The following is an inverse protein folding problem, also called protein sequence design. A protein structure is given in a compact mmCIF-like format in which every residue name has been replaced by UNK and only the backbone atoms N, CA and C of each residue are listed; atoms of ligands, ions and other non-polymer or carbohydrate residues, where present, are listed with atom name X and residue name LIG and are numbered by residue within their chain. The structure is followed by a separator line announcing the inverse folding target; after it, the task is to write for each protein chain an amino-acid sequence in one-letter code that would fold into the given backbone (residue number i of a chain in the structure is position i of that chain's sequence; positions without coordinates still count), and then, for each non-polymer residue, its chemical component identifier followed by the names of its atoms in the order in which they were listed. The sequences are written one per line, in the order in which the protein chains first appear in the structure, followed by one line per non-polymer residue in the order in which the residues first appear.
data_IF_639303760465
#
_entry.id   IF_639303760465
#
_cell.length_a   1.000
_cell.length_b   1.000
_cell.length_c   1.000
_cell.angle_alpha   90.00
_cell.angle_beta   90.00
_cell.angle_gamma   90.00
#
_symmetry.space_group_name_H-M   'P 1'
#
loop_
_entity.id
_entity.type
_entity.pdbx_description
1 polymer ?
#
# COMPACT_ATOMS: atom_id res chain seq x y z
N UNK A 1 34.53 1.19 1.26
CA UNK A 1 33.69 1.70 2.47
C UNK A 1 32.15 1.05 2.00
N UNK A 2 32.10 -0.17 2.97
CA UNK A 2 30.34 -0.21 2.67
C UNK A 2 29.32 0.78 2.31
N UNK A 3 28.69 1.04 2.03
CA UNK A 3 27.52 2.11 2.35
C UNK A 3 26.46 1.36 3.80
N UNK A 4 26.03 2.29 4.33
CA UNK A 4 24.65 2.12 5.78
C UNK A 4 23.91 2.32 5.50
N UNK A 5 22.11 1.93 5.12
CA UNK A 5 21.42 2.29 4.83
C UNK A 5 20.44 2.21 6.11
N UNK A 6 19.78 3.24 6.59
CA UNK A 6 18.53 3.29 7.53
C UNK A 6 17.71 3.38 7.34
N UNK A 7 16.59 1.92 7.13
CA UNK A 7 14.67 1.65 6.66
C UNK A 7 13.84 1.91 7.46
N UNK A 8 12.95 3.05 7.34
CA UNK A 8 11.71 3.15 8.39
C UNK A 8 10.70 2.61 7.90
N UNK A 9 10.52 1.82 8.52
CA UNK A 9 9.68 1.00 8.26
C UNK A 9 9.66 -0.84 7.78
N UNK A 10 8.21 -1.80 8.44
CA UNK A 10 8.83 -2.81 7.85
C UNK A 10 7.92 -3.61 6.84
N UNK A 11 6.84 -2.79 6.38
CA UNK A 11 5.97 -3.03 5.70
C UNK A 11 6.51 -3.63 4.34
N UNK A 12 5.54 -3.61 3.42
CA UNK A 12 6.28 -4.13 1.43
C UNK A 12 7.47 -3.52 1.33
N UNK A 13 7.24 -2.49 1.07
CA UNK A 13 7.81 -1.20 0.45
C UNK A 13 9.17 -1.39 1.52
N UNK A 14 9.29 -1.23 2.76
CA UNK A 14 10.72 -1.25 3.31
C UNK A 14 11.12 -2.30 3.31
N UNK A 15 10.85 -3.52 3.01
CA UNK A 15 11.38 -4.62 2.83
C UNK A 15 12.29 -5.00 2.06
N UNK A 16 11.46 -4.64 0.88
CA UNK A 16 11.89 -4.61 -0.92
C UNK A 16 13.11 -3.67 -0.54
N UNK A 17 12.80 -2.16 -0.39
CA UNK A 17 14.35 -1.49 -0.19
C UNK A 17 15.59 -2.00 0.66
N UNK A 18 15.18 -2.96 1.42
CA UNK A 18 15.98 -3.94 2.49
C UNK A 18 17.23 -4.75 1.60
N UNK A 19 15.91 -5.45 0.89
CA UNK A 19 16.17 -6.41 0.13
C UNK A 19 17.21 -5.61 -0.96
N UNK A 20 17.00 -5.02 -2.05
CA UNK A 20 17.84 -4.61 -2.41
C UNK A 20 19.09 -3.73 -1.98
N UNK A 21 18.98 -3.32 -1.10
CA UNK A 21 20.11 -2.70 -0.03
C UNK A 21 20.99 -4.28 -0.16
N UNK A 22 20.06 -5.42 0.14
CA UNK A 22 21.24 -6.27 0.52
C UNK A 22 21.70 -6.94 -0.58
N UNK A 23 21.31 -6.67 -1.41
CA UNK A 23 21.63 -7.38 -2.79
C UNK A 23 23.06 -6.11 -3.56
N UNK A 24 23.05 -5.18 -3.14
CA UNK A 24 23.92 -4.02 -3.66
C UNK A 24 24.96 -4.23 -2.83
N UNK A 25 25.26 -5.28 -1.70
CA UNK A 25 26.20 -5.19 -0.68
C UNK A 25 26.38 -4.05 0.57
N UNK A 26 24.64 -3.83 1.11
CA UNK A 26 25.03 -2.25 1.51
C UNK A 26 25.10 -3.13 2.87
N UNK A 27 25.61 -2.73 4.19
CA UNK A 27 24.90 -3.00 5.24
C UNK A 27 23.31 -1.84 5.67
N UNK A 28 22.64 -2.71 6.49
CA UNK A 28 21.19 -2.04 6.86
C UNK A 28 20.77 -2.01 8.28
N UNK A 29 20.11 -1.29 8.62
CA UNK A 29 19.17 -1.42 9.44
C UNK A 29 17.74 -1.03 9.40
N UNK A 30 16.74 -1.59 10.23
CA UNK A 30 15.20 -1.20 9.51
C UNK A 30 14.75 -1.27 11.18
N UNK A 31 14.55 -0.28 10.90
CA UNK A 31 13.44 0.49 12.19
C UNK A 31 12.30 0.64 12.23
N UNK A 32 11.37 -0.70 13.00
CA UNK A 32 9.42 -0.38 12.98
C UNK A 32 9.11 -0.78 14.27
N UNK A 33 7.74 -1.38 14.27
CA UNK A 33 7.53 -1.59 15.38
C UNK A 33 7.48 -3.19 14.75
N UNK A 34 8.45 -4.26 15.59
CA UNK A 34 8.57 -5.90 15.11
C UNK A 34 6.83 -6.03 14.81
N UNK A 35 6.35 -5.81 13.91
CA UNK A 35 4.56 -6.08 13.49
C UNK A 35 4.24 -6.16 12.07
N UNK A 36 4.16 -7.53 11.70
CA UNK A 36 3.96 -7.35 10.08
C UNK A 36 2.52 -6.76 9.69
N UNK A 37 2.65 -6.36 9.19
CA UNK A 37 1.48 -5.61 8.31
C UNK A 37 0.75 -7.03 7.59
N UNK A 38 -0.87 -6.55 7.94
CA UNK A 38 -1.62 -6.95 6.98
C UNK A 38 -2.05 -6.66 5.90
N UNK A 39 -2.02 -6.96 4.95
CA UNK A 39 -2.41 -6.35 3.35
C UNK A 39 -3.96 -6.40 3.36
N UNK A 40 -4.69 -5.90 2.90
CA UNK A 40 -6.10 -5.22 2.52
C UNK A 40 -6.20 -5.20 1.28
N UNK A 41 -7.34 -5.25 0.45
CA UNK A 41 -7.60 -5.09 -0.63
C UNK A 41 -6.69 -6.25 -1.64
N UNK A 42 -7.37 -5.77 -3.22
CA UNK A 42 -5.95 -6.50 -3.96
C UNK A 42 -4.96 -5.57 -4.13
N UNK A 43 -4.39 -6.78 -3.93
CA UNK A 43 -3.01 -6.41 -3.97
C UNK A 43 -1.55 -7.00 -4.73
N UNK A 44 -1.51 -6.68 -5.59
CA UNK A 44 -0.03 -7.42 -6.17
C UNK A 44 0.65 -6.69 -6.88
N UNK A 45 2.36 -7.17 -7.22
CA UNK A 45 3.56 -6.60 -7.69
C UNK A 45 2.99 -6.65 -9.67
N UNK A 46 3.36 -5.25 -9.91
CA UNK A 46 3.07 -5.12 -11.60
C UNK A 46 4.51 -5.45 -12.47
N UNK A 47 6.19 -5.65 -11.32
CA UNK A 47 6.64 -5.99 -11.73
C UNK A 47 7.54 -7.25 -10.71
N UNK A 48 7.90 -7.92 -10.98
CA UNK A 48 8.95 -9.26 -10.56
C UNK A 48 9.75 -8.43 -9.16
N UNK A 49 9.92 -9.03 -8.12
CA UNK A 49 11.24 -8.49 -7.42
C UNK A 49 12.15 -9.69 -7.51
N UNK A 50 13.54 -8.86 -8.24
CA UNK A 50 14.75 -9.60 -8.13
C UNK A 50 15.24 -10.85 -7.53
N UNK A 51 15.15 -12.37 -7.91
CA UNK A 51 15.57 -13.72 -6.77
C UNK A 51 14.76 -13.76 -6.13
N UNK A 52 13.40 -13.44 -6.32
CA UNK A 52 12.55 -14.01 -5.72
C UNK A 52 11.23 -14.56 -6.10
N UNK A 53 10.90 -15.71 -5.91
CA UNK A 53 10.00 -16.22 -6.85
C UNK A 53 8.81 -16.02 -5.93
N UNK A 54 7.95 -15.45 -7.24
CA UNK A 54 6.71 -15.26 -6.42
C UNK A 54 5.02 -15.57 -7.47
N UNK A 55 5.86 -16.64 -8.42
CA UNK A 55 5.10 -17.15 -8.80
C UNK A 55 4.03 -16.65 -10.25
N UNK A 56 5.16 -15.66 -11.33
CA UNK A 56 4.24 -15.47 -11.90
C UNK A 56 5.30 -14.99 -13.62
N UNK A 57 5.01 -13.84 -14.43
CA UNK A 57 3.48 -13.24 -14.57
C UNK A 57 1.96 -13.66 -14.73
N UNK A 58 1.33 -13.66 -13.70
CA UNK A 58 -0.46 -14.07 -13.97
C UNK A 58 -0.76 -12.75 -14.76
N UNK A 59 -2.00 -12.80 -15.72
CA UNK A 59 -2.38 -11.93 -16.37
C UNK A 59 -3.77 -11.50 -15.12
N UNK A 60 -3.61 -10.05 -14.71
CA UNK A 60 -4.94 -9.94 -14.20
C UNK A 60 -5.85 -8.88 -14.94
N UNK A 61 -7.59 -9.49 -14.68
CA UNK A 61 -8.15 -8.76 -15.91
C UNK A 61 -9.13 -7.56 -15.33
N UNK A 62 -9.36 -6.60 -15.50
CA UNK A 62 -9.94 -5.69 -14.80
C UNK A 62 -11.08 -5.20 -15.70
N UNK A 63 -12.72 -5.00 -14.93
CA UNK A 63 -13.60 -5.42 -15.42
C UNK A 63 -14.42 -4.11 -15.12
N UNK A 64 -14.43 -3.02 -15.75
CA UNK A 64 -15.80 -1.47 -15.64
C UNK A 64 -17.56 -2.24 -15.81
N UNK A 65 -17.98 -1.87 -14.47
CA UNK A 65 -19.32 -1.50 -14.74
C UNK A 65 -19.49 0.10 -14.84
N UNK A 66 -20.43 0.32 -15.48
CA UNK A 66 -20.88 1.63 -15.27
C UNK A 66 -19.52 2.66 -16.09
N UNK A 67 -19.29 4.28 -15.99
CA UNK A 67 -18.55 4.79 -16.29
C UNK A 67 -17.33 5.35 -15.34
N UNK A 68 -16.16 5.59 -15.89
CA UNK A 68 -15.23 5.75 -15.25
C UNK A 68 -15.42 6.85 -14.44
N UNK A 69 -16.48 7.96 -14.41
CA UNK A 69 -16.83 9.28 -13.74
C UNK A 69 -17.60 8.49 -12.67
N UNK A 70 -18.40 7.73 -13.00
CA UNK A 70 -19.19 7.08 -12.05
C UNK A 70 -18.32 6.56 -11.07
N UNK A 71 -17.56 5.55 -11.08
CA UNK A 71 -16.56 4.92 -10.56
C UNK A 71 -15.97 5.84 -9.61
N UNK A 72 -15.32 6.71 -10.61
CA UNK A 72 -14.51 8.20 -9.42
C UNK A 72 -15.80 8.89 -8.55
N UNK A 73 -16.46 9.28 -8.76
CA UNK A 73 -17.26 9.63 -7.94
C UNK A 73 -17.83 8.92 -6.75
N UNK A 74 -17.68 7.16 -6.79
CA UNK A 74 -18.26 6.04 -5.88
C UNK A 74 -17.52 6.35 -4.72
N UNK A 75 -16.18 6.22 -5.40
CA UNK A 75 -15.03 6.01 -4.92
C UNK A 75 -14.60 6.99 -3.95
N UNK A 76 -14.39 8.21 -4.58
CA UNK A 76 -13.73 9.54 -4.00
C UNK A 76 -14.71 10.39 -3.86
N UNK A 77 -16.27 10.42 -4.46
CA UNK A 77 -16.81 12.11 -3.71
C UNK A 77 -16.94 12.41 -4.93
N UNK A 78 -18.06 13.61 -5.13
CA UNK A 78 -18.26 14.04 -6.21
C UNK A 78 -17.63 15.57 -6.73
N UNK A 79 -16.95 15.40 -5.58
CA UNK A 79 -15.90 17.10 -5.93
C UNK A 79 -14.38 16.69 -5.96
N UNK A 80 -13.88 15.44 -5.92
CA UNK A 80 -12.81 14.93 -6.25
C UNK A 80 -12.05 14.47 -7.69
N UNK A 81 -11.05 16.19 -7.91
CA UNK A 81 -10.62 16.62 -9.31
C UNK A 81 -9.43 15.78 -10.22
N UNK A 82 -8.93 14.73 -9.22
CA UNK A 82 -8.00 13.76 -10.00
C UNK A 82 -8.99 13.18 -11.27
N UNK A 83 -7.95 12.18 -11.81
CA UNK A 83 -8.60 11.41 -12.74
C UNK A 83 -8.19 10.03 -12.39
N UNK A 84 -9.02 8.96 -12.96
CA UNK A 84 -9.16 7.55 -12.91
C UNK A 84 -9.44 7.42 -14.57
N UNK A 85 -8.14 6.93 -14.98
CA UNK A 85 -7.80 6.26 -16.06
C UNK A 85 -9.08 5.23 -16.89
N UNK A 86 -9.63 4.98 -17.57
CA UNK A 86 -9.94 3.88 -18.31
C UNK A 86 -9.13 3.00 -18.59
N UNK A 87 -8.48 3.07 -18.89
CA UNK A 87 -7.08 1.73 -19.33
C UNK A 87 -6.75 1.24 -17.99
N UNK A 88 -6.85 2.20 -16.84
CA UNK A 88 -6.70 1.50 -15.73
C UNK A 88 -7.68 0.92 -14.53
N UNK A 89 -8.69 0.82 -15.31
CA UNK A 89 -10.02 0.54 -14.59
C UNK A 89 -10.26 -1.16 -15.97
N UNK A 90 -10.38 -1.54 -16.88
CA UNK A 90 -10.37 -2.47 -18.52
C UNK A 90 -9.42 -2.93 -18.96
N UNK A 91 -8.06 -2.64 -18.17
CA UNK A 91 -6.61 -3.41 -18.77
C UNK A 91 -6.63 -4.41 -18.54
N UNK A 92 -5.78 -5.46 -18.91
CA UNK A 92 -4.91 -6.84 -18.39
C UNK A 92 -3.50 -6.45 -17.93
N UNK A 93 -2.92 -6.88 -16.78
CA UNK A 93 -2.11 -6.20 -16.24
C UNK A 93 -0.89 -7.58 -15.35
N UNK A 94 0.28 -7.77 -16.27
CA UNK A 94 0.77 -8.69 -15.02
C UNK A 94 1.33 -8.37 -13.55
N UNK A 95 0.47 -9.65 -13.30
CA UNK A 95 0.97 -9.45 -11.48
C UNK A 95 1.72 -10.64 -10.94
N UNK A 96 2.52 -10.31 -10.00
CA UNK A 96 2.90 -11.24 -8.99
C UNK A 96 2.58 -10.92 -7.56
N UNK A 97 2.48 -12.31 -6.95
CA UNK A 97 1.92 -12.68 -5.81
C UNK A 97 2.83 -11.13 -4.48
N UNK A 98 2.40 -10.42 -4.18
CA UNK A 98 2.96 -9.45 -3.27
C UNK A 98 2.91 -9.90 -1.77
N UNK A 99 2.12 -11.04 -1.48
CA UNK A 99 2.07 -11.76 -0.05
C UNK A 99 2.43 -12.74 -0.18
N UNK A 100 3.28 -13.19 -0.78
CA UNK A 100 4.23 -14.72 -0.91
C UNK A 100 5.49 -13.49 -1.07
N UNK A 101 5.78 -12.53 -1.66
CA UNK A 101 6.55 -11.85 -1.03
C UNK A 101 7.01 -11.29 -0.13
N UNK A 102 6.42 -10.48 -0.02
CA UNK A 102 6.22 -9.98 1.77
C UNK A 102 6.92 -10.96 2.71
N UNK A 103 5.87 -12.41 2.80
CA UNK A 103 6.10 -13.73 3.38
C UNK A 103 7.68 -13.85 3.56
N UNK A 104 8.00 -14.10 2.26
CA UNK A 104 9.50 -14.27 1.83
C UNK A 104 10.65 -13.11 2.73
N UNK A 105 10.43 -12.43 2.11
CA UNK A 105 11.05 -10.82 2.87
C UNK A 105 10.50 -10.67 4.05
N UNK A 106 9.78 -10.98 4.62
CA UNK A 106 9.80 -10.86 6.28
C UNK A 106 10.90 -12.06 7.03
N UNK A 107 10.37 -13.32 6.35
CA UNK A 107 11.23 -14.15 6.85
C UNK A 107 13.01 -14.35 7.27
N UNK A 108 13.05 -13.45 5.55
CA UNK A 108 15.00 -12.83 5.61
C UNK A 108 15.17 -11.84 6.46
N UNK A 109 14.40 -10.80 6.62
CA UNK A 109 14.83 -9.58 7.31
C UNK A 109 14.04 -9.46 8.61
N UNK A 110 13.29 -9.91 9.61
CA UNK A 110 12.71 -9.87 10.88
C UNK A 110 13.82 -10.02 11.97
N UNK A 111 14.65 -10.78 11.82
CA UNK A 111 15.78 -10.81 12.47
C UNK A 111 16.27 -9.53 12.67
N UNK A 112 16.72 -8.45 11.31
CA UNK A 112 17.44 -7.51 11.41
C UNK A 112 16.54 -6.13 11.94
N UNK A 113 15.03 -6.20 12.34
CA UNK A 113 14.27 -5.35 12.89
C UNK A 113 14.58 -4.86 14.43
N UNK A 114 14.88 -3.45 14.08
CA UNK A 114 15.27 -2.57 15.53
C UNK A 114 13.99 -2.29 15.37
N UNK A 115 13.05 -2.72 16.95
CA UNK A 115 11.81 -2.41 17.47
C UNK A 115 11.85 -1.08 17.49
N UNK A 116 10.99 -0.40 16.81
CA UNK A 116 11.45 1.48 17.08
C UNK A 116 9.60 2.17 17.36
N UNK A 117 8.87 2.31 17.91
CA UNK A 117 7.81 3.87 17.78
C UNK A 117 8.66 4.96 17.10
N UNK A 118 8.32 4.77 15.47
CA UNK A 118 8.44 5.87 14.95
C UNK A 118 7.31 7.47 14.92
N UNK A 119 8.08 8.28 15.76
CA UNK A 119 6.86 9.36 16.11
C UNK A 119 7.36 10.00 15.16
N UNK A 120 6.12 11.45 14.72
CA UNK A 120 6.65 12.53 14.18
C UNK A 120 7.90 13.28 14.89
N UNK A 121 8.57 14.66 14.18
CA UNK A 121 9.19 15.22 14.57
C UNK A 121 8.54 16.47 16.09
N UNK A 122 8.42 16.90 16.94
CA UNK A 122 10.16 16.71 17.39
C UNK A 122 10.07 15.69 18.10
N UNK A 123 9.17 14.76 18.09
CA UNK A 123 9.27 13.02 19.23
C UNK A 123 9.71 11.96 18.85
N UNK A 124 10.60 12.18 17.74
CA UNK A 124 11.29 11.21 17.18
C UNK A 124 13.14 10.43 18.41
N UNK A 125 12.65 9.22 18.66
CA UNK A 125 13.84 8.83 19.41
C UNK A 125 15.20 9.46 19.42
N UNK A 126 15.86 10.06 20.62
CA UNK A 126 17.46 10.51 20.15
C UNK A 126 18.19 9.26 19.63
N UNK A 127 18.02 7.73 19.80
CA UNK A 127 18.69 6.70 19.14
C UNK A 127 18.39 6.81 17.54
N UNK A 128 17.31 6.47 17.31
CA UNK A 128 17.05 7.13 16.38
C UNK A 128 17.58 8.03 15.37
N UNK A 129 17.07 8.79 15.87
CA UNK A 129 17.63 10.43 15.39
C UNK A 129 19.35 10.52 15.20
N UNK A 130 19.95 9.72 16.02
CA UNK A 130 21.81 9.70 15.69
C UNK A 130 21.38 8.68 14.48
N UNK A 131 20.78 7.37 14.82
CA UNK A 131 21.57 6.13 13.32
C UNK A 131 20.98 6.83 12.52
N UNK A 132 19.82 7.10 12.35
CA UNK A 132 19.22 7.85 10.68
C UNK A 132 20.60 8.99 10.45
N UNK A 133 21.27 9.95 11.00
CA UNK A 133 22.50 10.83 10.61
C UNK A 133 24.06 9.90 10.12
N UNK A 134 24.00 9.14 11.10
CA UNK A 134 25.28 8.13 10.66
C UNK A 134 24.70 7.25 9.28
N UNK A 135 23.37 7.22 8.70
CA UNK A 135 23.65 6.22 7.78
C UNK A 135 23.66 6.93 6.49
N UNK A 136 24.09 6.63 5.55
CA UNK A 136 24.28 7.21 4.19
C UNK A 136 23.39 7.39 3.39
N UNK A 137 22.42 6.71 3.72
CA UNK A 137 21.13 6.82 3.28
C UNK A 137 19.98 6.68 3.93
N UNK A 138 18.57 7.28 3.88
CA UNK A 138 17.72 6.99 4.63
C UNK A 138 16.66 6.84 3.69
N UNK A 139 15.85 5.68 3.85
CA UNK A 139 14.91 5.24 3.35
C UNK A 139 13.98 5.36 4.16
N UNK A 140 12.51 5.92 3.86
CA UNK A 140 11.53 5.82 4.64
C UNK A 140 10.04 5.66 3.66
N UNK A 141 9.32 4.47 4.08
CA UNK A 141 8.07 3.71 3.73
C UNK A 141 6.97 4.10 5.01
N UNK A 142 7.45 4.64 6.01
CA UNK A 142 6.25 4.69 6.88
C UNK A 142 5.56 6.33 6.36
N UNK A 143 3.85 6.45 7.13
CA UNK A 143 3.05 7.31 6.55
C UNK A 143 4.21 8.68 6.18
N UNK A 144 3.74 9.32 4.83
CA UNK A 144 4.48 10.53 4.97
C UNK A 144 4.19 11.76 5.86
N UNK A 145 3.16 11.73 6.21
CA UNK A 145 2.56 12.36 7.29
C UNK A 145 3.30 12.98 8.76
N UNK A 146 3.81 11.63 8.89
CA UNK A 146 4.64 11.34 10.15
C UNK A 146 5.68 12.35 9.81
N UNK A 147 6.18 13.06 8.94
CA UNK A 147 7.53 13.87 8.43
C UNK A 147 6.91 15.36 8.15
N UNK A 148 5.50 15.35 8.37
CA UNK A 148 4.75 16.87 8.16
C UNK A 148 5.41 17.80 8.79
N UNK A 149 5.80 19.22 7.91
CA UNK A 149 5.74 20.61 8.42
C UNK A 149 4.60 21.48 8.55
N UNK A 150 4.22 22.15 8.93
CA UNK A 150 3.68 23.15 8.71
C UNK A 150 3.82 23.72 7.33
N UNK A 151 1.87 23.51 6.66
CA UNK A 151 2.00 24.11 5.51
C UNK A 151 1.87 22.70 4.47
N UNK A 152 2.51 21.40 4.69
CA UNK A 152 2.23 20.65 3.97
C UNK A 152 0.75 19.87 3.99
N UNK A 153 0.27 19.64 2.71
CA UNK A 153 -1.33 19.21 2.33
C UNK A 153 -1.11 17.74 2.22
N UNK A 154 -1.83 16.77 2.71
CA UNK A 154 -1.67 15.46 2.93
C UNK A 154 -3.23 14.77 2.50
N UNK A 155 -3.77 14.48 1.30
CA UNK A 155 -5.02 14.14 0.55
C UNK A 155 -4.79 12.45 0.52
N UNK A 156 -5.85 12.54 1.33
CA UNK A 156 -6.29 10.91 1.27
C UNK A 156 -7.90 10.05 0.96
N UNK A 157 -8.22 9.26 0.30
CA UNK A 157 -9.74 8.93 0.93
C UNK A 157 -9.32 7.80 1.80
N UNK A 158 -10.48 7.56 3.03
CA UNK A 158 -11.43 6.13 3.56
C UNK A 158 -12.00 5.11 2.81
N UNK A 159 -11.30 4.05 2.99
CA UNK A 159 -12.50 2.93 2.35
C UNK A 159 -12.79 1.37 3.50
N UNK A 160 -13.76 0.87 3.00
CA UNK A 160 -13.86 -0.17 4.13
C UNK A 160 -13.23 -1.31 3.16
N UNK A 161 -12.55 -2.23 3.75
CA UNK A 161 -12.14 -3.49 3.06
C UNK A 161 -12.09 -4.56 3.40
N UNK A 162 -12.37 -5.70 2.95
CA UNK A 162 -12.41 -6.97 3.92
C UNK A 162 -11.78 -7.78 2.71
N UNK A 163 -10.51 -8.76 2.84
CA UNK A 163 -10.00 -9.51 2.58
C UNK A 163 -10.36 -10.90 3.13
N UNK A 164 -10.22 -11.73 2.38
CA UNK A 164 -10.45 -13.51 2.83
C UNK A 164 -11.82 -13.80 3.20
N UNK A 165 -12.55 -13.14 2.49
CA UNK A 165 -13.96 -12.71 3.17
C UNK A 165 -14.82 -12.04 2.12
N UNK A 166 -15.59 -13.60 0.95
CA UNK A 166 -16.59 -13.11 0.89
C UNK A 166 -17.92 -13.13 1.24
N UNK A 167 -18.69 -12.30 2.01
CA UNK A 167 -19.69 -12.63 2.84
C UNK A 167 -21.25 -12.65 2.33
N UNK A 168 -21.47 -12.55 0.68
CA UNK A 168 -22.26 -13.24 -0.40
C UNK A 168 -21.96 -14.34 -0.98
N UNK A 169 -20.84 -14.82 -1.05
CA UNK A 169 -20.29 -16.36 -1.93
C UNK A 169 -20.53 -15.83 -3.52
N UNK A 170 -20.86 -14.82 -3.81
CA UNK A 170 -21.49 -14.92 -5.59
C UNK A 170 -21.32 -13.42 -6.20
N UNK A 171 -20.17 -12.72 -5.97
CA UNK A 171 -19.72 -11.14 -6.29
C UNK A 171 -18.41 -11.24 -6.68
N UNK A 172 -17.38 -11.59 -5.81
CA UNK A 172 -16.26 -11.85 -6.30
C UNK A 172 -16.15 -12.57 -7.54
N UNK A 173 -15.48 -12.27 -8.84
CA UNK A 173 -15.45 -13.21 -9.96
C UNK A 173 -15.01 -14.60 -9.52
N UNK A 174 -16.01 -15.34 -9.89
CA UNK A 174 -15.75 -17.05 -9.88
C UNK A 174 -14.28 -17.13 -10.40
N UNK A 175 -13.51 -16.61 -11.11
CA UNK A 175 -12.11 -16.58 -11.36
C UNK A 175 -10.86 -15.63 -11.15
N UNK A 176 -9.93 -16.63 -10.49
CA UNK A 176 -8.78 -16.13 -10.40
C UNK A 176 -8.70 -14.57 -11.22
N UNK A 177 -7.65 -14.03 -10.59
CA UNK A 177 -6.85 -13.01 -11.53
C UNK A 177 -7.90 -12.23 -12.16
N UNK A 178 -9.58 -11.84 -11.29
CA UNK A 178 -10.06 -11.04 -11.90
C UNK A 178 -10.16 -9.76 -11.14
N UNK A 179 -10.32 -8.13 -11.57
CA UNK A 179 -10.85 -7.10 -10.65
C UNK A 179 -12.46 -6.38 -10.97
N UNK A 180 -13.08 -6.10 -10.27
CA UNK A 180 -14.28 -5.76 -10.84
C UNK A 180 -14.00 -4.44 -10.27
N UNK A 181 -14.67 -3.31 -11.29
CA UNK A 181 -14.69 -1.84 -10.79
C UNK A 181 -16.05 -1.30 -10.86
N UNK A 182 -16.55 -1.24 -9.93
CA UNK A 182 -18.10 -0.89 -10.19
C UNK A 182 -18.46 0.38 -9.75
N UNK A 183 -18.85 1.56 -10.07
CA UNK A 183 -19.11 2.85 -10.36
C UNK A 183 -20.83 2.82 -10.54
N UNK A 184 -21.77 1.40 -10.92
CA UNK A 184 -22.82 1.98 -10.71
C UNK A 184 -23.76 2.15 -9.39
N UNK A 185 -24.74 3.00 -9.21
CA UNK A 185 -25.50 2.61 -7.71
C UNK A 185 -26.30 1.37 -7.70
N UNK A 186 -25.96 0.21 -8.17
CA UNK A 186 -27.08 -1.12 -7.97
C UNK A 186 -26.41 -1.70 -6.87
N UNK A 187 -25.23 -1.36 -6.52
CA UNK A 187 -24.91 -2.02 -5.77
C UNK A 187 -23.19 -1.06 -4.40
N UNK A 188 -23.43 -1.26 -3.19
CA UNK A 188 -23.23 -0.57 -2.16
C UNK A 188 -21.13 -0.78 -2.76
N UNK A 189 -20.85 -1.62 -2.83
CA UNK A 189 -19.21 -1.84 -2.78
C UNK A 189 -18.74 -1.12 -4.36
N UNK A 190 -17.27 -0.89 -4.56
CA UNK A 190 -17.04 0.00 -5.61
C UNK A 190 -15.88 -0.78 -6.17
N UNK A 191 -15.24 -2.06 -5.44
CA UNK A 191 -14.47 -2.74 -6.08
C UNK A 191 -14.33 -4.19 -5.20
N UNK A 192 -14.42 -5.06 -6.44
CA UNK A 192 -14.65 -6.77 -5.94
C UNK A 192 -13.08 -7.60 -6.39
N UNK A 193 -12.29 -8.12 -6.43
CA UNK A 193 -10.94 -9.04 -6.57
C UNK A 193 -11.12 -10.40 -6.00
N UNK A 194 -10.51 -10.90 -6.65
CA UNK A 194 -10.14 -12.53 -6.71
C UNK A 194 -8.73 -12.53 -7.13
N UNK A 195 -7.71 -12.53 -6.40
CA UNK A 195 -6.28 -12.78 -6.92
C UNK A 195 -5.46 -13.28 -6.35
N UNK A 196 -4.47 -14.39 -6.47
CA UNK A 196 -3.66 -15.66 -5.82
C UNK A 196 -4.50 -16.35 -4.77
N UNK A 197 -5.67 -16.72 -5.12
CA UNK A 197 -6.66 -17.32 -4.51
C UNK A 197 -7.35 -16.41 -3.49
N UNK A 198 -6.72 -15.10 -3.11
CA UNK A 198 -7.26 -13.79 -2.10
C UNK A 198 -8.68 -13.68 -2.56
N UNK A 199 -10.27 -13.79 -1.67
CA UNK A 199 -10.38 -12.68 -2.10
C UNK A 199 -11.06 -11.56 -1.34
N UNK A 200 -11.28 -10.34 -1.85
CA UNK A 200 -11.02 -8.66 -1.45
C UNK A 200 -12.58 -8.00 -1.82
N UNK A 201 -13.25 -6.87 -1.09
CA UNK A 201 -14.29 -6.79 -1.37
C UNK A 201 -13.81 -5.31 -0.49
N UNK A 202 -14.22 -3.77 -1.27
CA UNK A 202 -13.87 -2.85 -1.20
C UNK A 202 -15.13 -1.87 -1.21
N UNK A 203 -15.43 -0.98 0.22
CA UNK A 203 -16.88 -0.22 0.02
C UNK A 203 -16.00 1.42 0.10
N UNK A 204 -16.55 1.91 -0.60
CA UNK A 204 -16.39 4.01 -0.31
C UNK A 204 -16.68 3.98 1.23
N UNK A 205 -16.02 4.72 2.15
CA UNK A 205 -16.62 5.18 3.51
C UNK A 205 -17.10 6.26 3.58
N UNK A 206 -18.41 6.42 4.48
CA UNK A 206 -19.10 7.08 4.54
C UNK A 206 -19.26 7.95 6.11
N UNK A 207 -19.31 8.76 6.32
CA UNK A 207 -19.03 8.97 7.83
C UNK A 207 -20.41 8.81 8.64
N UNK A 208 -21.86 8.48 7.89
CA UNK A 208 -23.06 8.55 8.30
C UNK A 208 -22.62 6.96 8.53
N UNK A 209 -22.26 5.80 8.10
CA UNK A 209 -21.91 4.32 8.38
C UNK A 209 -21.12 4.26 9.34
N UNK A 210 -22.20 4.19 10.61
CA UNK A 210 -21.85 3.84 12.11
C UNK A 210 -20.84 2.45 12.24
N UNK A 211 -21.50 1.44 11.58
CA UNK A 211 -20.93 -0.40 11.18
C UNK A 211 -20.06 -0.13 9.55
N UNK A 212 -19.10 -1.36 10.31
CA UNK A 212 -18.63 -1.79 8.80
C UNK A 212 -19.70 -2.42 7.63
N UNK A 213 -19.58 -2.84 6.50
CA UNK A 213 -20.87 -3.15 5.45
C UNK A 213 -21.44 -4.12 5.91
N UNK A 214 -19.41 -4.97 6.14
CA UNK A 214 -19.76 -6.92 5.91
C UNK A 214 -18.48 -6.92 7.51
N UNK A 215 -19.13 -8.11 8.10
CA UNK A 215 -18.01 -8.29 9.52
C UNK A 215 -16.56 -8.35 9.56
N UNK A 216 -15.54 -8.39 9.62
CA UNK A 216 -14.59 -8.14 9.36
C UNK A 216 -13.72 -7.23 8.80
N UNK A 217 -14.53 -6.53 8.09
CA UNK A 217 -13.87 -5.02 6.95
C UNK A 217 -13.57 -4.13 8.32
N UNK A 218 -12.56 -3.35 7.83
CA UNK A 218 -11.48 -2.83 8.28
C UNK A 218 -11.20 -1.03 7.91
N UNK A 219 -11.43 -0.16 8.25
CA UNK A 219 -10.76 1.19 7.58
C UNK A 219 -9.75 0.91 7.19
N UNK A 220 -9.28 1.36 5.68
CA UNK A 220 -8.46 1.92 5.39
C UNK A 220 -8.09 3.22 4.43
N UNK A 221 -7.16 3.79 4.78
CA UNK A 221 -6.56 5.02 4.56
C UNK A 221 -6.05 5.00 3.18
N UNK A 222 -6.01 5.32 2.41
CA UNK A 222 -5.66 5.39 0.87
C UNK A 222 -5.06 6.85 0.50
N UNK A 223 -3.14 6.81 0.29
CA UNK A 223 -2.91 8.31 -0.38
C UNK A 223 -3.95 8.50 -1.34
N UNK A 224 -3.73 9.60 -1.86
CA UNK A 224 -3.72 10.15 -3.33
C UNK A 224 -3.06 11.26 -3.84
N UNK A 225 -3.26 12.16 -3.13
CA UNK A 225 -1.33 13.11 -3.06
C UNK A 225 -0.77 13.56 -1.40
N UNK A 226 0.37 14.32 -2.15
CA UNK A 226 0.59 15.53 -1.13
C UNK A 226 1.35 16.34 -1.89
N UNK A 227 0.78 17.79 -1.46
CA UNK A 227 2.27 19.04 -1.49
C UNK A 227 2.53 19.51 -0.30
N UNK A 228 4.03 19.10 -0.44
CA UNK A 228 4.94 19.18 0.67
C UNK A 228 6.10 20.27 0.28
N UNK A 229 6.27 20.83 1.00
CA UNK A 229 7.29 21.94 0.99
C UNK A 229 9.08 21.11 1.52
N UNK A 230 9.07 20.42 2.02
CA UNK A 230 10.45 20.15 1.84
C UNK A 230 10.04 18.78 3.24
N UNK A 231 10.71 17.31 1.96
CA UNK A 231 10.94 16.64 2.69
C UNK A 231 12.32 16.54 2.76
N UNK A 232 12.77 16.54 4.54
CA UNK A 232 14.25 16.40 4.67
C UNK A 232 15.41 15.26 3.78
N UNK A 233 16.33 14.91 3.96
CA UNK A 233 17.52 14.59 3.32
C UNK A 233 16.57 12.91 3.09
N UNK A 234 15.25 12.28 3.50
CA UNK A 234 14.93 11.41 2.99
C UNK A 234 14.57 10.94 1.81
N UNK A 235 14.81 9.52 1.11
CA UNK A 235 13.99 8.94 0.27
C UNK A 235 12.49 8.53 0.46
N UNK A 236 11.62 8.68 0.00
CA UNK A 236 10.41 8.30 0.52
C UNK A 236 9.68 7.48 -0.56
N UNK A 237 9.62 5.89 -0.27
CA UNK A 237 8.93 4.96 -0.59
C UNK A 237 7.67 4.29 -0.66
N UNK A 238 6.93 3.80 -1.11
CA UNK A 238 5.96 2.91 -1.13
C UNK A 238 4.75 3.74 -1.32
N UNK A 239 3.32 3.53 -1.53
CA UNK A 239 2.53 4.18 -1.41
C UNK A 239 2.19 5.27 -0.26
N UNK A 240 2.17 4.81 1.30
CA UNK A 240 2.40 5.67 2.17
C UNK A 240 3.70 6.13 2.72
N UNK A 241 4.73 5.98 2.13
CA UNK A 241 6.08 6.84 2.25
C UNK A 241 5.86 8.17 1.24
N UNK A 242 5.56 7.25 -0.42
CA UNK A 242 5.27 8.75 -0.73
C UNK A 242 4.36 9.46 -0.61
N UNK A 243 3.14 8.83 -0.33
CA UNK A 243 2.00 9.72 -0.07
C UNK A 243 1.17 9.68 -1.74
N UNK A 244 1.72 8.47 -2.30
CA UNK A 244 0.98 8.87 -3.60
C UNK A 244 0.00 8.03 -3.94
N UNK A 245 -0.65 7.95 -5.32
CA UNK A 245 -1.82 7.22 -5.17
C UNK A 245 -0.94 5.80 -6.46
N UNK A 246 -1.42 4.50 -6.29
CA UNK A 246 -0.43 3.59 -7.08
C UNK A 246 0.57 2.94 -7.22
N UNK A 247 1.86 3.49 -6.06
CA UNK A 247 3.10 3.60 -6.09
C UNK A 247 3.58 2.29 -4.99
N UNK A 248 3.71 1.15 -5.54
CA UNK A 248 4.27 -0.19 -5.01
C UNK A 248 5.54 -0.58 -5.47
#
# INVERSE_FOLDING_TARGET
VTKHVAILGCGPAGLMAAHAANMMGWSLSIYSKKVKSTLHGAQYLHKPIPKIDTGGPNLVSYKLRGTPEEYRSKVYGEGWDGTVSPEDLAENHPAWDLRQAYDWLWKQFEPWIVDCDIKPMPYISPNLWNAMHKSDLVISTVPRKVWAQEGDLFESTKIWALGDGDPDGGLASQHDFTVICDGTPICNWYRSAKIFGHSTLEWPYRELWRKPPAPGAVIVEKPLRCSSIGAGDFIHMGRYGAWEKGIL
#
